data_IF_548172881279
#
_entry.id   IF_548172881279
#
_cell.length_a   1.000
_cell.length_b   1.000
_cell.length_c   1.000
_cell.angle_alpha   90.00
_cell.angle_beta   90.00
_cell.angle_gamma   90.00
#
_symmetry.space_group_name_H-M   'P 1'
#
loop_
_entity.id
_entity.type
_entity.pdbx_description
1 polymer ?
#
# COMPACT_ATOMS: atom_id res chain seq x y z
N UNK A 1 11.66 -11.89 2.24
CA UNK A 1 10.80 -12.51 1.76
C UNK A 1 9.74 -11.86 2.16
N UNK A 2 8.33 -12.27 1.93
CA UNK A 2 6.96 -11.52 1.68
C UNK A 2 5.91 -12.37 2.67
N UNK A 3 6.21 -12.34 3.73
CA UNK A 3 5.23 -13.03 4.50
C UNK A 3 3.87 -13.22 4.28
N UNK A 4 3.25 -12.28 3.98
CA UNK A 4 1.78 -12.22 3.59
C UNK A 4 1.38 -13.00 2.41
N UNK A 5 2.50 -13.41 1.42
CA UNK A 5 2.15 -14.01 0.58
C UNK A 5 2.80 -15.41 0.92
N UNK A 6 3.80 -15.72 1.61
CA UNK A 6 4.68 -17.39 1.63
C UNK A 6 3.73 -17.89 2.99
N UNK A 7 3.20 -17.16 4.04
CA UNK A 7 3.26 -18.02 4.81
C UNK A 7 1.62 -17.73 5.19
N UNK A 8 0.81 -16.58 4.98
CA UNK A 8 -0.55 -16.14 5.36
C UNK A 8 -1.61 -16.97 3.55
N UNK A 9 -1.08 -16.61 2.65
CA UNK A 9 -1.40 -17.05 1.03
C UNK A 9 -2.40 -15.62 0.53
N UNK A 10 -1.75 -14.34 1.25
CA UNK A 10 -2.56 -13.07 0.61
C UNK A 10 -1.91 -12.77 -0.85
N UNK A 11 -2.71 -12.63 -1.76
CA UNK A 11 -2.77 -12.13 -2.73
C UNK A 11 -2.57 -10.74 -3.18
N UNK A 12 -2.94 -9.89 -2.32
CA UNK A 12 -2.90 -8.37 -2.07
C UNK A 12 -2.87 -7.88 -0.94
N UNK A 13 -2.20 -6.26 -1.00
CA UNK A 13 -2.10 -6.11 0.40
C UNK A 13 -2.25 -4.46 0.07
N UNK A 14 -3.15 -3.87 0.83
CA UNK A 14 -3.87 -2.30 1.21
C UNK A 14 -3.05 -1.58 1.98
N UNK A 15 -2.83 -0.28 1.36
CA UNK A 15 -2.51 0.87 2.41
C UNK A 15 -2.95 1.98 2.09
N UNK A 16 -2.97 3.04 3.20
CA UNK A 16 -3.88 4.30 3.56
C UNK A 16 -2.79 5.07 4.27
N UNK A 17 -2.05 6.46 3.58
CA UNK A 17 -1.66 7.20 3.93
C UNK A 17 -2.02 8.97 3.76
N UNK A 18 -2.15 9.18 5.15
CA UNK A 18 -2.56 10.97 4.86
C UNK A 18 -1.31 11.58 3.90
N UNK A 19 -2.35 12.51 3.55
CA UNK A 19 -1.28 13.15 1.67
C UNK A 19 -0.16 14.26 2.29
N UNK A 20 -0.52 14.64 3.54
CA UNK A 20 0.65 15.60 4.36
C UNK A 20 1.52 14.95 4.69
N UNK A 21 1.66 13.19 4.99
CA UNK A 21 2.48 12.41 5.68
C UNK A 21 3.77 11.71 4.30
N UNK A 22 4.46 12.43 3.84
CA UNK A 22 5.33 12.84 3.07
C UNK A 22 6.41 11.43 3.13
N UNK A 23 6.97 11.43 4.34
CA UNK A 23 7.72 9.86 4.66
C UNK A 23 7.00 8.75 4.46
N UNK A 24 5.61 8.78 5.22
CA UNK A 24 4.83 7.36 4.77
C UNK A 24 4.68 7.33 3.59
N UNK A 25 3.78 7.68 2.75
CA UNK A 25 4.42 7.44 1.26
C UNK A 25 4.94 7.59 0.38
N UNK A 26 6.29 7.52 0.82
CA UNK A 26 7.50 7.68 0.04
C UNK A 26 8.02 6.24 0.47
N UNK A 27 7.79 6.16 1.73
CA UNK A 27 7.58 4.67 1.71
C UNK A 27 7.48 3.41 1.55
N UNK A 28 5.76 3.72 1.52
CA UNK A 28 4.23 2.74 0.25
C UNK A 28 5.19 2.67 -0.98
N UNK A 29 5.92 4.09 -1.50
CA UNK A 29 6.11 3.43 -3.38
C UNK A 29 7.59 3.11 -3.00
N UNK A 30 8.68 3.23 -2.11
CA UNK A 30 9.78 2.59 -2.22
C UNK A 30 9.92 1.10 -1.90
N UNK A 31 8.25 0.59 -0.76
CA UNK A 31 8.90 -1.03 -0.92
C UNK A 31 7.74 -1.47 -2.02
N UNK A 32 7.25 -0.75 -2.69
CA UNK A 32 6.62 -1.36 -4.08
C UNK A 32 5.10 -1.01 -4.26
N UNK A 33 4.14 -0.38 -3.34
CA UNK A 33 2.99 -0.34 -3.29
C UNK A 33 2.57 1.01 -4.43
N UNK A 34 1.70 0.63 -4.74
CA UNK A 34 1.20 1.47 -6.21
C UNK A 34 0.23 2.22 -5.84
N UNK A 35 0.20 3.65 -6.10
CA UNK A 35 -0.45 4.66 -5.78
C UNK A 35 -1.85 4.00 -6.67
N UNK A 36 -2.87 4.13 -6.09
CA UNK A 36 -4.12 4.04 -6.90
C UNK A 36 -4.72 5.17 -7.33
N UNK A 37 -5.62 5.94 -6.24
CA UNK A 37 -6.39 7.51 -6.09
C UNK A 37 -6.30 7.75 -4.58
N UNK A 38 -6.78 9.19 -4.46
CA UNK A 38 -6.92 9.45 -3.10
C UNK A 38 -8.06 9.79 -3.20
N UNK A 39 -8.76 9.30 -1.75
CA UNK A 39 -10.12 8.96 -1.27
C UNK A 39 -10.46 10.07 -0.39
N UNK A 40 -11.10 11.31 -0.80
CA UNK A 40 -11.72 12.41 -0.12
C UNK A 40 -12.42 12.11 1.34
N UNK A 41 -13.32 11.18 1.33
CA UNK A 41 -14.29 11.02 2.40
C UNK A 41 -12.68 10.67 3.68
N UNK A 42 -11.93 10.29 3.14
CA UNK A 42 -11.04 9.62 4.63
C UNK A 42 -9.88 10.54 4.33
N UNK A 43 -9.67 11.25 3.10
CA UNK A 43 -8.59 12.46 3.95
C UNK A 43 -7.07 11.04 3.65
N UNK A 44 -7.17 10.55 2.80
CA UNK A 44 -5.98 8.99 2.34
C UNK A 44 -6.07 8.69 0.62
N UNK A 45 -4.69 8.76 0.50
CA UNK A 45 -3.98 8.07 -0.40
C UNK A 45 -3.90 6.54 -0.27
N UNK A 46 -4.95 6.07 -1.32
CA UNK A 46 -4.94 4.56 -1.30
C UNK A 46 -4.15 3.52 -2.19
N UNK A 47 -3.47 2.41 -1.90
CA UNK A 47 -1.68 2.08 -2.49
C UNK A 47 -2.90 0.92 -2.24
N UNK A 48 -1.72 -0.18 -3.47
CA UNK A 48 -2.50 -1.28 -3.39
C UNK A 48 -0.50 -2.06 -3.77
N UNK A 49 -0.30 -3.38 -3.05
CA UNK A 49 0.58 -4.16 -3.66
C UNK A 49 -0.11 -5.71 -4.35
N UNK A 50 0.57 -6.14 -5.05
CA UNK A 50 -0.02 -7.03 -5.70
C UNK A 50 1.10 -8.30 -5.73
N UNK A 51 0.54 -9.12 -4.60
CA UNK A 51 2.11 -10.30 -3.72
C UNK A 51 2.53 -11.37 -5.00
N UNK A 52 2.19 -11.15 -6.03
CA UNK A 52 2.12 -12.63 -7.07
C UNK A 52 2.13 -13.41 -6.58
N UNK A 53 1.65 -14.79 -7.90
CA UNK A 53 1.43 -15.66 -7.44
C UNK A 53 2.84 -16.32 -7.57
#
# INVERSE_FOLDING_TARGET
MNYAATVIGLNKVVAFAHPENIASNRILVKVGFKPVRYLKAMNRNYFEFSLGT
#
